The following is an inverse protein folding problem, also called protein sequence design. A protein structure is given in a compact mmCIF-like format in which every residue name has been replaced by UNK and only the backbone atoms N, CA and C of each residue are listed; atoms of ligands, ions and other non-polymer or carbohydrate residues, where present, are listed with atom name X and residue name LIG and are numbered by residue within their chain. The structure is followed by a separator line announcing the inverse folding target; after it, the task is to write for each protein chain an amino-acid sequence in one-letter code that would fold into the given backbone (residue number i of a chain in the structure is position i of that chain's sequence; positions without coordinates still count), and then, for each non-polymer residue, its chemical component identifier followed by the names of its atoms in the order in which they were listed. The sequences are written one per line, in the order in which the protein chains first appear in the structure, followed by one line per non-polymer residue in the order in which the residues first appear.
data_IF_684594557395
#
_entry.id   IF_684594557395
#
_cell.length_a   1.000
_cell.length_b   1.000
_cell.length_c   1.000
_cell.angle_alpha   90.00
_cell.angle_beta   90.00
_cell.angle_gamma   90.00
#
_symmetry.space_group_name_H-M   'P 1'
#
loop_
_entity.id
_entity.type
_entity.pdbx_description
1 polymer ?
#
# COMPACT_ATOMS: atom_id res chain seq x y z
N UNK A 1 14.50 24.43 -12.78
CA UNK A 1 14.06 25.06 -11.57
C UNK A 1 15.25 24.79 -10.11
N UNK A 2 15.03 26.29 -9.43
CA UNK A 2 15.93 26.18 -8.08
C UNK A 2 15.46 25.20 -7.15
N UNK A 3 13.92 25.03 -7.33
CA UNK A 3 13.46 24.37 -6.52
C UNK A 3 14.09 22.77 -6.61
N UNK A 4 13.73 21.90 -5.55
CA UNK A 4 13.40 20.11 -5.00
C UNK A 4 12.56 19.85 -6.23
N UNK A 5 12.83 18.70 -7.07
CA UNK A 5 11.29 18.57 -7.92
C UNK A 5 10.53 17.75 -6.94
N UNK A 6 9.12 17.28 -7.36
CA UNK A 6 7.92 16.54 -6.74
C UNK A 6 8.06 15.34 -7.43
N UNK A 7 8.21 14.33 -7.08
CA UNK A 7 7.79 12.94 -7.05
C UNK A 7 6.23 12.26 -7.24
N UNK A 8 5.56 11.83 -8.51
CA UNK A 8 4.51 11.33 -8.12
C UNK A 8 4.56 10.22 -8.90
N UNK A 9 4.12 9.05 -7.63
CA UNK A 9 4.69 7.99 -8.03
C UNK A 9 3.09 6.81 -7.90
N UNK A 10 3.28 5.87 -8.40
CA UNK A 10 1.89 4.84 -8.30
C UNK A 10 2.68 3.35 -9.22
N UNK A 11 1.70 2.63 -8.93
CA UNK A 11 2.21 1.24 -9.67
C UNK A 11 0.96 0.50 -10.87
N UNK A 12 1.18 -0.42 -11.69
CA UNK A 12 0.85 -0.66 -12.63
C UNK A 12 0.34 -2.39 -12.47
N UNK A 13 1.19 -2.63 -11.78
CA UNK A 13 0.57 -4.34 -11.32
C UNK A 13 -0.07 -4.41 -10.31
N UNK A 14 -1.24 -5.78 -9.97
CA UNK A 14 -2.06 -6.02 -9.62
C UNK A 14 -1.87 -7.36 -8.63
N UNK A 15 -2.59 -7.16 -7.64
CA UNK A 15 -2.81 -8.71 -6.73
C UNK A 15 -3.32 -9.84 -7.33
N UNK A 16 -3.34 -10.79 -7.23
CA UNK A 16 -4.29 -11.92 -8.36
C UNK A 16 -6.04 -11.51 -7.62
N UNK A 17 -6.31 -11.67 -8.53
CA UNK A 17 -8.30 -11.59 -8.65
C UNK A 17 -8.95 -12.58 -7.48
N UNK A 18 -8.43 -13.64 -7.20
CA UNK A 18 -8.94 -14.35 -5.89
C UNK A 18 -10.27 -15.22 -6.74
N UNK A 19 -11.39 -15.59 -5.77
CA UNK A 19 -12.23 -16.10 -6.08
C UNK A 19 -13.48 -15.24 -7.30
N UNK A 20 -13.53 -16.02 -8.79
CA UNK A 20 -14.34 -15.15 -9.79
C UNK A 20 -15.64 -15.12 -8.90
N UNK A 21 -15.54 -15.98 -8.43
CA UNK A 21 -17.19 -16.18 -7.84
C UNK A 21 -17.99 -14.26 -6.80
N UNK A 22 -16.78 -13.81 -6.47
CA UNK A 22 -16.77 -12.79 -5.77
C UNK A 22 -17.07 -11.60 -5.99
N UNK A 23 -16.91 -11.59 -7.69
CA UNK A 23 -16.87 -10.32 -7.99
C UNK A 23 -18.19 -10.28 -9.07
N UNK A 24 -18.74 -9.06 -9.36
CA UNK A 24 -20.09 -8.70 -9.49
C UNK A 24 -19.71 -8.60 -11.16
N UNK A 25 -18.88 -8.55 -11.91
CA UNK A 25 -18.67 -8.20 -13.14
C UNK A 25 -16.68 -9.12 -13.13
N UNK A 26 -16.34 -9.54 -14.73
CA UNK A 26 -15.10 -10.27 -14.56
C UNK A 26 -14.12 -9.52 -13.99
N UNK A 27 -13.01 -9.49 -13.70
CA UNK A 27 -12.17 -8.62 -12.57
C UNK A 27 -10.99 -8.11 -13.77
N UNK A 28 -10.93 -8.24 -15.11
CA UNK A 28 -10.06 -7.90 -16.03
C UNK A 28 -10.61 -7.19 -17.25
N UNK A 29 -11.86 -6.99 -17.10
CA UNK A 29 -12.62 -6.61 -18.46
C UNK A 29 -13.06 -5.16 -18.38
N UNK A 30 -12.78 -4.47 -17.10
CA UNK A 30 -13.04 -2.62 -16.93
C UNK A 30 -14.41 -2.40 -17.32
N UNK A 31 -14.89 -3.22 -16.77
CA UNK A 31 -16.42 -2.95 -16.66
C UNK A 31 -17.10 -1.66 -16.50
N UNK A 32 -17.26 -0.90 -17.24
CA UNK A 32 -18.50 0.70 -16.90
C UNK A 32 -19.78 0.26 -16.76
N UNK A 33 -20.33 0.38 -15.78
CA UNK A 33 -22.03 0.16 -15.19
C UNK A 33 -22.46 1.18 -15.46
N UNK A 34 -24.01 1.14 -15.75
CA UNK A 34 -24.50 2.65 -16.00
C UNK A 34 -24.73 3.56 -14.64
N UNK A 35 -24.31 3.01 -13.64
CA UNK A 35 -23.59 4.55 -12.76
C UNK A 35 -22.95 5.38 -12.76
N UNK A 36 -22.09 5.13 -14.15
CA UNK A 36 -20.45 5.13 -14.15
C UNK A 36 -19.28 5.28 -13.46
N UNK A 37 -19.58 3.61 -12.66
CA UNK A 37 -18.06 2.84 -12.03
C UNK A 37 -17.53 2.13 -12.75
N UNK A 38 -16.36 2.28 -12.46
CA UNK A 38 -15.33 0.95 -13.18
C UNK A 38 -14.98 0.17 -12.41
N UNK A 39 -15.66 -1.03 -12.92
CA UNK A 39 -15.21 -1.95 -12.22
C UNK A 39 -14.18 -3.07 -12.39
N UNK A 40 -12.79 -3.79 -11.64
CA UNK A 40 -11.67 -4.24 -12.34
C UNK A 40 -11.19 -4.27 -11.31
N UNK A 41 -10.11 -5.70 -11.42
CA UNK A 41 -8.89 -5.59 -10.71
C UNK A 41 -7.58 -4.01 -11.41
N UNK A 42 -7.49 -3.61 -10.06
CA UNK A 42 -6.25 -2.13 -10.30
C UNK A 42 -7.47 -1.15 -10.53
N UNK A 43 -8.39 -0.91 -10.81
CA UNK A 43 -9.24 0.08 -11.23
C UNK A 43 -9.15 1.17 -9.80
N UNK A 44 -8.64 0.95 -8.35
CA UNK A 44 -8.64 1.45 -7.48
C UNK A 44 -7.02 1.03 -7.15
N UNK A 45 -6.83 0.05 -7.15
CA UNK A 45 -5.08 -0.10 -6.17
C UNK A 45 -4.33 -0.22 -7.96
N UNK A 46 -3.29 0.50 -8.13
CA UNK A 46 -3.34 1.89 -8.14
C UNK A 46 -3.48 2.67 -9.64
N UNK A 47 -4.20 1.90 -10.38
CA UNK A 47 -4.38 2.25 -11.95
C UNK A 47 -4.98 3.94 -12.06
N UNK A 48 -5.67 4.11 -10.73
CA UNK A 48 -6.40 5.59 -10.47
C UNK A 48 -5.45 6.84 -10.19
N UNK A 49 -4.69 6.23 -9.66
CA UNK A 49 -3.61 7.20 -9.20
C UNK A 49 -2.46 7.80 -10.54
N UNK A 50 -2.26 6.76 -11.55
CA UNK A 50 -1.71 7.13 -12.95
C UNK A 50 -2.78 7.90 -13.53
N UNK A 51 -4.26 7.54 -14.00
CA UNK A 51 -4.78 8.33 -14.48
C UNK A 51 -5.43 9.86 -13.78
N UNK A 52 -5.26 9.61 -12.53
CA UNK A 52 -5.56 11.26 -12.03
C UNK A 52 -4.47 12.11 -11.98
N UNK A 53 -2.71 11.25 -11.92
CA UNK A 53 -2.25 12.14 -12.83
C UNK A 53 -1.70 12.88 -13.71
N UNK A 54 -2.07 11.57 -14.43
CA UNK A 54 -2.32 12.73 -15.98
C UNK A 54 -2.94 13.47 -16.13
N UNK A 55 -4.18 13.15 -16.06
CA UNK A 55 -5.48 13.81 -16.39
C UNK A 55 -5.29 15.71 -15.53
N UNK A 56 -5.12 15.69 -14.28
CA UNK A 56 -4.46 16.79 -13.63
C UNK A 56 -3.47 17.66 -14.28
N UNK A 57 -2.06 17.17 -14.75
CA UNK A 57 -0.97 17.64 -15.70
C UNK A 57 -1.63 18.09 -16.52
N UNK A 58 -2.59 17.12 -17.51
CA UNK A 58 -3.31 17.34 -19.03
C UNK A 58 -4.32 18.72 -18.80
N UNK A 59 -5.04 18.97 -17.81
CA UNK A 59 -5.81 19.94 -17.72
C UNK A 59 -4.93 21.59 -17.51
N UNK A 60 -3.95 21.04 -16.39
CA UNK A 60 -2.81 22.05 -16.42
C UNK A 60 -2.25 23.03 -17.13
N UNK A 61 -1.74 21.71 -17.92
CA UNK A 61 -1.07 22.29 -19.26
C UNK A 61 -2.56 23.37 -19.87
N UNK A 62 -3.42 22.67 -20.09
CA UNK A 62 -4.74 23.39 -21.06
C UNK A 62 -5.11 24.65 -20.63
N UNK A 63 -4.81 24.77 -19.29
CA UNK A 63 -4.45 26.43 -18.72
C UNK A 63 -3.30 27.01 -18.79
N UNK A 64 -2.59 26.48 -19.59
CA UNK A 64 -1.31 27.39 -19.43
C UNK A 64 -0.42 27.77 -18.44
N UNK A 65 -0.57 26.71 -16.97
CA UNK A 65 0.16 26.49 -16.02
C UNK A 65 1.56 25.95 -16.34
N UNK A 66 2.43 26.71 -15.22
CA UNK A 66 3.73 25.91 -15.27
C UNK A 66 3.87 25.91 -14.20
N UNK A 67 4.52 24.66 -13.55
CA UNK A 67 4.86 24.47 -12.03
C UNK A 67 6.63 25.12 -12.15
N UNK A 68 6.30 25.61 -10.90
CA UNK A 68 7.63 26.28 -10.02
C UNK A 68 9.27 25.14 -10.15
N UNK A 69 8.50 23.74 -10.10
CA UNK A 69 9.75 23.05 -10.05
C UNK A 69 9.13 21.97 -11.07
N UNK A 70 10.36 20.78 -11.04
CA UNK A 70 10.23 19.80 -12.01
C UNK A 70 9.39 18.55 -11.97
N UNK A 71 8.58 17.98 -12.58
CA UNK A 71 7.52 17.21 -12.20
C UNK A 71 8.37 15.82 -12.40
N UNK A 72 8.24 14.40 -11.88
CA UNK A 72 8.59 13.32 -11.99
C UNK A 72 7.66 12.10 -12.05
N UNK A 73 7.17 11.69 -12.81
CA UNK A 73 6.13 10.35 -12.89
C UNK A 73 7.56 9.09 -13.09
N UNK A 74 6.95 8.38 -11.98
CA UNK A 74 7.52 7.05 -11.72
C UNK A 74 6.38 6.00 -11.23
N UNK A 75 6.37 5.56 -12.37
CA UNK A 75 5.45 3.88 -12.51
C UNK A 75 6.06 2.72 -12.48
N UNK A 76 5.71 1.89 -10.71
CA UNK A 76 6.28 0.43 -10.22
C UNK A 76 5.51 -0.24 -11.60
N UNK A 77 5.75 -1.42 -11.15
CA UNK A 77 5.57 -2.98 -12.04
C UNK A 77 5.46 -4.10 -11.42
N UNK A 78 5.96 -4.14 -10.25
CA UNK A 78 6.00 -5.08 -9.05
C UNK A 78 5.90 -4.68 -7.77
N UNK A 79 4.89 -3.55 -7.87
CA UNK A 79 4.77 -2.74 -5.95
C UNK A 79 4.06 -4.08 -5.15
N UNK A 80 3.05 -4.19 -5.65
CA UNK A 80 2.51 -5.76 -5.18
C UNK A 80 3.11 -7.14 -3.94
N UNK A 81 4.53 -6.91 -5.19
CA UNK A 81 5.17 -8.42 -4.88
C UNK A 81 6.27 -8.10 -3.49
N UNK A 82 5.95 -7.30 -2.27
CA UNK A 82 6.44 -7.03 -1.54
C UNK A 82 7.98 -7.43 -1.31
N UNK A 83 9.48 -6.98 -1.12
CA UNK A 83 10.23 -7.76 -1.11
C UNK A 83 11.23 -8.54 -2.16
N UNK A 84 12.93 -8.45 -2.18
CA UNK A 84 13.57 -9.30 -3.21
C UNK A 84 14.09 -8.23 -3.83
N UNK A 85 15.57 -8.82 -4.72
CA UNK A 85 15.83 -8.05 -5.90
C UNK A 85 15.32 -8.25 -6.51
N UNK A 86 14.73 -6.72 -7.14
CA UNK A 86 14.05 -6.51 -7.86
C UNK A 86 12.57 -5.56 -7.80
N UNK A 87 12.60 -5.46 -6.82
CA UNK A 87 11.29 -4.66 -6.25
C UNK A 87 11.47 -3.17 -7.15
N UNK A 88 10.22 -2.59 -7.46
CA UNK A 88 10.17 -1.54 -8.82
C UNK A 88 10.50 -0.54 -7.84
N UNK A 89 10.38 -0.31 -6.44
CA UNK A 89 10.39 0.94 -5.93
C UNK A 89 12.13 1.25 -5.95
N UNK A 90 12.79 -0.03 -5.16
CA UNK A 90 14.34 0.03 -5.36
C UNK A 90 14.86 0.22 -6.43
N UNK A 91 14.44 0.09 -7.81
CA UNK A 91 14.83 0.09 -8.86
C UNK A 91 14.81 1.41 -9.14
N UNK A 92 13.44 2.22 -9.09
CA UNK A 92 13.47 3.41 -9.79
C UNK A 92 14.02 4.01 -8.27
N UNK A 93 14.75 3.80 -6.89
CA UNK A 93 15.31 4.70 -6.57
C UNK A 93 16.43 4.74 -6.86
N UNK A 94 17.53 3.41 -7.05
CA UNK A 94 18.36 3.27 -7.50
C UNK A 94 18.72 4.19 -9.16
N UNK A 95 17.93 4.37 -9.66
CA UNK A 95 18.06 4.85 -10.87
C UNK A 95 17.61 6.62 -10.92
N UNK A 96 16.88 7.10 -9.83
CA UNK A 96 16.60 8.00 -10.04
C UNK A 96 18.22 9.11 -8.55
N UNK A 97 18.76 7.76 -8.19
CA UNK A 97 19.70 8.02 -7.75
C UNK A 97 20.82 8.50 -8.33
N UNK A 98 21.14 7.46 -8.99
CA UNK A 98 22.05 7.29 -10.56
C UNK A 98 21.79 8.71 -11.17
N UNK A 99 21.24 9.30 -11.02
CA UNK A 99 19.96 10.50 -12.04
C UNK A 99 20.85 11.72 -11.05
N UNK A 100 21.30 11.41 -9.93
CA UNK A 100 21.53 13.18 -8.86
C UNK A 100 19.83 13.48 -8.44
N UNK A 101 19.21 13.13 -8.64
CA UNK A 101 17.85 13.91 -8.43
C UNK A 101 17.36 13.65 -6.92
N UNK A 102 17.04 15.06 -6.37
CA UNK A 102 16.86 14.98 -4.95
C UNK A 102 15.37 15.59 -4.66
N UNK A 103 14.34 14.96 -4.54
CA UNK A 103 13.08 15.34 -4.51
C UNK A 103 12.96 15.97 -3.19
N UNK A 104 11.86 17.01 -3.36
CA UNK A 104 11.29 17.91 -2.24
C UNK A 104 10.15 17.50 -1.23
N UNK A 105 9.45 16.29 -1.92
CA UNK A 105 8.56 16.04 -2.30
C UNK A 105 7.90 14.71 -2.55
N UNK A 106 7.72 13.78 -2.59
CA UNK A 106 6.90 12.61 -3.04
C UNK A 106 5.72 12.24 -2.71
N UNK A 107 4.51 12.38 -4.09
CA UNK A 107 2.98 11.84 -3.34
C UNK A 107 3.57 10.02 -4.23
N UNK A 108 2.57 9.43 -3.17
CA UNK A 108 2.20 8.15 -3.47
C UNK A 108 0.91 7.50 -3.35
N UNK A 109 0.62 6.55 -3.37
CA UNK A 109 -0.97 5.82 -3.28
C UNK A 109 -1.48 6.14 -1.74
N UNK A 110 -2.50 5.67 -1.54
CA UNK A 110 -3.39 5.75 0.18
C UNK A 110 -3.87 6.98 -0.13
N UNK A 111 -4.47 7.23 0.99
CA UNK A 111 -5.04 8.46 1.57
C UNK A 111 -6.91 8.24 1.00
N UNK A 112 -7.22 9.46 0.61
CA UNK A 112 -8.74 9.62 -0.16
C UNK A 112 -9.50 10.67 0.38
N UNK A 113 -10.68 10.86 -0.38
CA UNK A 113 -11.84 11.90 0.12
C UNK A 113 -12.94 10.82 0.53
N UNK A 114 -13.40 11.16 2.07
CA UNK A 114 -15.15 10.60 2.07
C UNK A 114 -15.75 11.77 2.48
N UNK A 115 -17.02 12.00 2.03
CA UNK A 115 -17.94 12.49 2.85
C UNK A 115 -18.45 12.38 4.39
N UNK A 116 -18.33 12.87 5.07
CA UNK A 116 -18.43 13.11 6.69
C UNK A 116 -19.16 14.13 7.00
N UNK A 117 -20.55 14.24 7.48
CA UNK A 117 -21.23 15.04 8.01
C UNK A 117 -21.52 15.33 6.32
N UNK A 118 -21.80 15.54 5.48
CA UNK A 118 -21.83 16.16 4.27
C UNK A 118 -20.80 17.04 4.04
N UNK A 119 -19.45 16.83 4.44
CA UNK A 119 -18.85 17.87 3.90
C UNK A 119 -17.28 16.81 3.30
N UNK A 120 -16.94 17.25 2.38
CA UNK A 120 -15.21 16.60 1.82
C UNK A 120 -14.54 16.64 2.87
N UNK A 121 -14.03 15.11 3.11
CA UNK A 121 -13.07 15.04 4.23
C UNK A 121 -12.14 14.44 3.39
N UNK A 122 -10.40 14.90 3.00
CA UNK A 122 -9.08 14.67 2.55
C UNK A 122 -8.54 13.97 3.60
N UNK A 123 -7.84 12.69 3.72
CA UNK A 123 -7.24 11.93 4.29
C UNK A 123 -5.73 11.73 3.85
N UNK A 124 -4.63 12.61 4.23
CA UNK A 124 -3.12 12.69 3.87
C UNK A 124 -2.65 11.47 4.42
N UNK A 125 -1.78 10.14 4.21
CA UNK A 125 -1.59 9.62 4.78
C UNK A 125 0.39 9.88 4.91
N UNK A 126 0.95 9.75 6.07
CA UNK A 126 2.15 10.82 6.22
C UNK A 126 3.25 10.23 6.48
N UNK A 127 2.77 8.41 6.98
CA UNK A 127 3.78 7.40 7.47
C UNK A 127 3.18 6.05 7.25
N UNK A 128 3.75 5.13 6.98
CA UNK A 128 3.56 3.49 7.14
C UNK A 128 4.40 2.85 8.31
N UNK A 129 3.64 1.60 8.30
CA UNK A 129 4.28 0.97 9.33
C UNK A 129 5.09 0.00 8.75
N UNK A 130 6.23 -0.21 9.43
CA UNK A 130 7.20 -1.82 8.38
C UNK A 130 6.55 -2.88 8.62
N UNK A 131 6.86 -3.85 7.10
CA UNK A 131 5.87 -4.81 7.04
C UNK A 131 7.28 -5.82 6.64
N UNK A 132 7.37 -6.87 7.34
CA UNK A 132 8.15 -8.41 7.42
C UNK A 132 7.25 -9.37 7.71
N UNK A 133 7.60 -10.33 6.45
CA UNK A 133 7.16 -11.91 6.84
C UNK A 133 8.65 -12.41 7.57
N UNK A 134 7.63 -13.37 8.37
CA UNK A 134 8.59 -14.51 9.00
C UNK A 134 7.94 -16.01 9.19
N UNK A 135 8.93 -16.97 8.58
CA UNK A 135 8.66 -18.08 8.18
C UNK A 135 9.11 -18.89 9.65
N UNK A 136 8.38 -19.48 10.29
CA UNK A 136 8.63 -20.43 11.06
C UNK A 136 9.06 -21.71 11.13
N UNK A 137 10.10 -22.72 10.90
CA UNK A 137 10.10 -24.28 10.26
C UNK A 137 10.89 -24.83 11.82
N UNK A 138 10.07 -26.11 11.92
CA UNK A 138 10.45 -27.44 13.03
C UNK A 138 10.83 -28.30 12.10
N UNK A 139 11.99 -28.76 12.37
CA UNK A 139 12.50 -29.92 11.90
C UNK A 139 12.24 -31.11 12.89
N UNK A 140 11.98 -31.87 12.77
CA UNK A 140 11.73 -33.19 13.49
C UNK A 140 12.45 -34.70 13.00
N UNK A 141 13.07 -35.27 13.99
CA UNK A 141 13.42 -36.71 12.69
C UNK A 141 12.46 -38.17 12.49
N UNK A 142 11.13 -37.46 13.43
CA UNK A 142 9.71 -38.45 13.38
C UNK A 142 10.05 -39.64 14.48
N UNK A 143 9.37 -40.23 14.35
CA UNK A 143 9.46 -41.60 15.45
C UNK A 143 8.39 -42.42 14.57
N UNK A 144 7.77 -43.43 15.61
CA UNK A 144 6.90 -44.71 15.72
C UNK A 144 5.99 -44.33 17.00
N UNK A 145 4.89 -43.92 16.22
CA UNK A 145 3.63 -43.89 17.44
C UNK A 145 3.70 -44.21 18.52
N UNK A 146 3.87 -45.80 18.58
CA UNK A 146 3.60 -46.09 20.16
C UNK A 146 4.67 -45.70 20.85
N UNK A 147 5.47 -44.97 20.27
CA UNK A 147 6.76 -44.36 21.56
C UNK A 147 7.32 -43.17 20.90
N UNK A 148 6.21 -41.87 21.49
CA UNK A 148 6.47 -40.87 20.66
C UNK A 148 7.50 -40.08 21.67
N UNK A 149 8.10 -38.60 20.38
CA UNK A 149 9.02 -38.19 21.83
C UNK A 149 7.74 -36.87 22.71
N UNK A 150 8.40 -36.89 23.73
CA UNK A 150 7.57 -35.88 24.83
C UNK A 150 7.19 -34.47 23.65
N UNK A 151 7.43 -34.30 22.71
CA UNK A 151 7.32 -33.07 22.34
C UNK A 151 7.58 -33.48 20.42
N UNK A 152 6.44 -33.49 19.56
CA UNK A 152 6.49 -33.57 18.28
C UNK A 152 6.88 -31.73 17.74
N UNK A 153 7.20 -31.81 16.46
CA UNK A 153 7.46 -30.80 15.45
C UNK A 153 5.88 -30.23 15.32
N UNK A 154 4.94 -30.66 15.41
CA UNK A 154 3.83 -30.41 15.69
C UNK A 154 3.22 -29.44 17.01
N UNK A 155 3.83 -30.13 18.02
CA UNK A 155 3.40 -29.03 19.08
C UNK A 155 4.63 -28.20 19.54
N UNK A 156 5.64 -28.22 19.05
CA UNK A 156 6.76 -27.30 18.86
C UNK A 156 6.30 -26.04 18.11
N UNK A 157 5.63 -26.48 17.13
CA UNK A 157 5.15 -24.80 16.64
C UNK A 157 3.86 -24.90 16.93
N UNK A 158 3.31 -25.52 17.49
CA UNK A 158 1.75 -25.13 18.13
C UNK A 158 1.88 -24.13 19.14
N UNK A 159 3.23 -24.31 20.19
CA UNK A 159 3.31 -24.03 21.39
C UNK A 159 4.02 -22.45 20.61
N UNK A 160 5.29 -22.10 19.40
CA UNK A 160 5.32 -21.12 18.92
C UNK A 160 3.99 -20.40 18.67
N UNK A 161 2.89 -20.45 17.92
CA UNK A 161 1.50 -19.99 17.62
C UNK A 161 1.05 -19.30 19.00
N UNK A 162 0.90 -20.53 19.69
CA UNK A 162 0.86 -19.38 21.05
C UNK A 162 1.51 -18.31 21.98
N UNK A 163 2.92 -18.74 21.63
CA UNK A 163 3.27 -17.77 22.29
C UNK A 163 3.52 -16.24 21.56
N UNK A 164 3.16 -16.48 19.99
CA UNK A 164 2.96 -14.93 19.71
C UNK A 164 1.68 -14.38 19.64
N UNK A 165 0.49 -15.14 19.29
CA UNK A 165 -0.91 -14.56 20.36
C UNK A 165 -0.77 -14.13 21.43
N UNK A 166 -0.05 -14.36 22.25
CA UNK A 166 -0.03 -14.32 23.81
C UNK A 166 0.73 -13.18 24.08
N UNK A 167 1.83 -12.86 23.42
CA UNK A 167 3.14 -12.11 23.62
C UNK A 167 2.70 -10.95 22.62
N UNK A 168 1.79 -9.98 22.46
CA UNK A 168 1.30 -8.84 21.60
C UNK A 168 2.58 -8.50 21.55
N UNK A 169 3.18 -7.64 20.71
CA UNK A 169 4.08 -6.80 20.10
C UNK A 169 3.48 -5.32 21.25
N UNK A 170 4.21 -4.85 22.20
CA UNK A 170 4.13 -3.32 22.58
C UNK A 170 2.99 -2.05 22.05
N UNK A 171 1.95 -1.50 22.13
CA UNK A 171 1.77 -0.71 21.41
C UNK A 171 2.07 0.89 21.68
N UNK A 172 2.39 1.45 20.39
CA UNK A 172 3.28 3.07 20.87
C UNK A 172 2.33 3.68 19.92
N UNK A 173 1.96 4.96 20.68
CA UNK A 173 1.43 5.95 19.65
C UNK A 173 2.18 6.89 19.13
N UNK A 174 2.17 6.85 18.48
CA UNK A 174 3.71 7.87 17.50
C UNK A 174 2.96 8.94 17.06
N UNK A 175 3.53 10.27 16.78
CA UNK A 175 3.07 11.65 16.60
C UNK A 175 2.57 11.38 15.74
N UNK A 176 2.27 11.21 14.78
CA UNK A 176 1.72 11.07 13.24
C UNK A 176 0.05 10.61 13.87
N UNK A 177 -0.02 9.43 14.15
CA UNK A 177 -1.24 8.68 14.55
C UNK A 177 -1.94 9.80 15.29
N UNK A 178 -0.96 10.46 16.73
CA UNK A 178 -1.79 11.53 17.61
C UNK A 178 -2.68 12.29 16.96
N UNK A 179 -1.80 12.75 16.39
CA UNK A 179 -2.32 13.94 15.66
C UNK A 179 -3.82 13.33 14.64
N UNK A 180 -3.44 12.38 13.33
CA UNK A 180 -4.81 11.88 12.97
C UNK A 180 -5.63 11.55 13.90
N UNK A 181 -5.68 10.96 14.86
CA UNK A 181 -6.41 10.85 16.23
C UNK A 181 -7.06 12.33 16.48
N UNK A 182 -6.37 13.13 17.00
CA UNK A 182 -6.99 14.64 17.35
C UNK A 182 -8.01 15.32 16.48
N UNK A 183 -7.57 15.21 14.90
CA UNK A 183 -7.91 15.35 13.53
C UNK A 183 -8.84 14.95 13.13
N UNK A 184 -9.24 13.73 13.03
CA UNK A 184 -10.52 12.84 13.28
C UNK A 184 -11.30 12.90 14.37
N UNK A 185 -11.20 13.33 15.69
CA UNK A 185 -11.81 13.00 16.59
C UNK A 185 -13.22 13.94 16.71
N UNK A 186 -12.92 15.02 16.08
CA UNK A 186 -13.82 16.16 15.92
C UNK A 186 -15.54 15.83 14.89
N UNK A 187 -15.19 14.39 14.01
CA UNK A 187 -15.65 13.83 13.16
C UNK A 187 -16.11 12.63 13.91
N UNK A 188 -15.77 11.90 14.44
CA UNK A 188 -15.96 10.91 15.04
C UNK A 188 -17.30 10.58 16.03
N UNK A 189 -18.29 10.09 16.03
CA UNK A 189 -19.43 10.30 17.05
C UNK A 189 -18.82 9.45 18.54
N UNK A 190 -19.16 10.03 19.28
CA UNK A 190 -18.19 9.26 20.82
C UNK A 190 -18.95 7.77 21.37
N UNK A 191 -17.90 7.33 21.15
CA UNK A 191 -18.02 6.03 21.41
C UNK A 191 -17.54 5.91 23.09
#
# INVERSE_FOLDING_TARGET
SDKLPLLMTAHQDVVPEGDHSMWKYPPFEGHLDEEGVLWGRGTTDSKCNIQAYLDAIELLIADGFTPDYDLYLAFGYNEEIMGGPGAAGQILHDELQKRGVQFGMAIDECGGIAMVDGKPVATVIVCEKGYADYEFTVEDPGGHSAFPPVHTALGKIGNAIWNLENNRMETKLIAPVISEMKDKAPFTPGR
#
